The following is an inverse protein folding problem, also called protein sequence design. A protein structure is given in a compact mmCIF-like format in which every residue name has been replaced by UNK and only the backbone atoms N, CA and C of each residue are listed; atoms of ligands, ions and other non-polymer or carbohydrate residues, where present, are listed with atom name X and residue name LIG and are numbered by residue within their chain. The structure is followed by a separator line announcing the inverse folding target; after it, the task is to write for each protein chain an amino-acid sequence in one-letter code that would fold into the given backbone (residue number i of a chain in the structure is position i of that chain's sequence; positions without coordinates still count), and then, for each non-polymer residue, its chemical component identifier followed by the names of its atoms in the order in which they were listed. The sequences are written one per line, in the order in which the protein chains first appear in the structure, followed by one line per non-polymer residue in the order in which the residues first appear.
data_IF_450515122337
#
_entry.id   IF_450515122337
#
_cell.length_a   1.000
_cell.length_b   1.000
_cell.length_c   1.000
_cell.angle_alpha   90.00
_cell.angle_beta   90.00
_cell.angle_gamma   90.00
#
_symmetry.space_group_name_H-M   'P 1'
#
loop_
_entity.id
_entity.type
_entity.pdbx_description
1 polymer ?
#
# COMPACT_ATOMS: atom_id res chain seq x y z
N UNK A 1 31.70 -7.99 -32.44
CA UNK A 1 31.53 -7.16 -31.17
C UNK A 1 30.90 -7.97 -30.20
N UNK A 2 31.11 -9.12 -29.18
CA UNK A 2 30.35 -9.70 -28.74
C UNK A 2 30.23 -9.02 -26.55
N UNK A 3 31.65 -8.51 -26.86
CA UNK A 3 31.86 -8.12 -25.49
C UNK A 3 31.09 -7.10 -24.84
N UNK A 4 31.17 -6.50 -25.83
CA UNK A 4 30.12 -4.76 -25.03
C UNK A 4 28.69 -5.40 -25.04
N UNK A 5 28.10 -6.28 -25.45
CA UNK A 5 26.71 -6.50 -25.72
C UNK A 5 26.79 -7.24 -24.36
N UNK A 6 27.34 -8.16 -23.55
CA UNK A 6 27.48 -9.10 -22.58
C UNK A 6 27.54 -7.68 -21.42
N UNK A 7 28.57 -6.83 -21.38
CA UNK A 7 28.98 -6.13 -20.18
C UNK A 7 27.27 -5.17 -20.41
N UNK A 8 26.72 -4.42 -21.82
CA UNK A 8 25.62 -3.52 -21.84
C UNK A 8 24.42 -4.46 -20.68
N UNK A 9 24.42 -6.00 -21.00
CA UNK A 9 23.14 -6.40 -20.19
C UNK A 9 23.34 -6.79 -19.15
N UNK A 10 24.58 -7.10 -18.79
CA UNK A 10 25.13 -7.06 -16.85
C UNK A 10 24.72 -5.79 -16.05
N UNK A 11 25.31 -4.61 -16.63
CA UNK A 11 25.12 -3.55 -16.43
C UNK A 11 23.86 -3.21 -16.14
N UNK A 12 22.91 -3.44 -17.01
CA UNK A 12 21.42 -2.66 -17.40
C UNK A 12 21.09 -3.81 -16.05
N UNK A 13 21.18 -5.05 -15.77
CA UNK A 13 20.52 -6.42 -14.81
C UNK A 13 20.66 -5.72 -13.61
N UNK A 14 21.91 -5.11 -13.10
CA UNK A 14 22.63 -4.83 -11.80
C UNK A 14 21.49 -3.56 -11.38
N UNK A 15 21.46 -2.64 -12.71
CA UNK A 15 20.54 -1.88 -12.24
C UNK A 15 19.16 -1.48 -11.82
N UNK A 16 18.56 -3.28 -12.96
CA UNK A 16 17.25 -3.58 -12.35
C UNK A 16 17.42 -3.98 -10.91
N UNK A 17 18.20 -4.61 -10.59
CA UNK A 17 18.16 -5.05 -9.17
C UNK A 17 18.94 -3.85 -8.32
N UNK A 18 19.34 -2.93 -8.10
CA UNK A 18 19.60 -1.75 -7.35
C UNK A 18 17.75 -1.37 -7.32
N UNK A 19 17.35 -0.83 -8.66
CA UNK A 19 15.74 -0.14 -8.19
C UNK A 19 14.96 -0.98 -7.58
N UNK A 20 14.94 -2.41 -7.94
CA UNK A 20 14.11 -3.22 -7.04
C UNK A 20 14.04 -3.40 -5.49
N UNK A 21 15.42 -3.52 -5.23
CA UNK A 21 15.82 -3.26 -3.71
C UNK A 21 15.61 -2.20 -2.84
N UNK A 22 15.55 -0.86 -3.96
CA UNK A 22 15.46 -0.12 -3.28
C UNK A 22 13.68 0.37 -3.42
N UNK A 23 12.70 -0.16 -4.35
CA UNK A 23 11.36 -0.39 -3.89
C UNK A 23 10.76 -1.56 -2.94
N UNK A 24 11.76 -2.47 -2.98
CA UNK A 24 11.46 -3.49 -1.88
C UNK A 24 11.44 -2.77 -0.56
N UNK A 25 12.54 -2.09 -0.31
CA UNK A 25 12.76 -0.74 0.92
C UNK A 25 11.68 -0.21 1.17
N UNK A 26 11.15 0.47 0.61
CA UNK A 26 10.19 1.66 0.18
C UNK A 26 8.65 1.11 0.79
N UNK A 27 8.40 -0.29 0.22
CA UNK A 27 7.26 -1.28 -0.03
C UNK A 27 6.96 -1.48 1.65
N UNK A 28 8.32 -2.30 2.42
CA UNK A 28 8.38 -2.14 3.55
C UNK A 28 8.61 -0.89 4.39
N UNK A 29 8.91 -0.21 4.38
CA UNK A 29 8.42 1.24 5.47
C UNK A 29 7.31 1.90 5.05
N UNK A 30 6.77 1.90 3.68
CA UNK A 30 5.13 1.97 3.67
C UNK A 30 4.34 1.20 4.70
N UNK A 31 4.81 0.03 4.62
CA UNK A 31 4.24 -1.35 5.47
C UNK A 31 4.03 -0.77 7.09
N UNK A 32 4.80 -0.50 7.25
CA UNK A 32 5.43 -0.23 8.66
C UNK A 32 4.30 1.32 9.15
N UNK A 33 4.73 1.90 8.30
CA UNK A 33 4.06 3.47 7.88
C UNK A 33 2.36 2.90 8.29
N UNK A 34 2.30 2.51 7.07
CA UNK A 34 0.88 2.10 6.90
C UNK A 34 0.10 1.36 8.18
N UNK A 35 0.74 0.65 9.43
CA UNK A 35 0.43 -0.02 10.35
C UNK A 35 0.47 0.97 11.50
N UNK A 36 1.29 1.89 12.03
CA UNK A 36 1.38 2.72 12.49
C UNK A 36 0.18 3.68 12.84
N UNK A 37 -0.07 4.12 11.71
CA UNK A 37 -0.98 5.04 11.57
C UNK A 37 -2.33 4.63 11.74
N UNK A 38 -2.76 3.61 11.06
CA UNK A 38 -3.91 2.26 11.41
C UNK A 38 -4.07 2.46 12.27
N UNK A 39 -3.64 2.14 13.50
CA UNK A 39 -3.38 1.92 14.49
C UNK A 39 -4.23 2.76 15.49
N UNK A 40 -3.80 3.88 15.64
CA UNK A 40 -4.70 5.17 16.32
C UNK A 40 -6.15 5.83 15.28
N UNK A 41 -6.02 5.30 13.80
CA UNK A 41 -7.50 5.76 13.09
C UNK A 41 -8.55 4.40 13.57
N UNK A 42 -7.81 3.20 14.08
CA UNK A 42 -8.73 2.18 14.31
C UNK A 42 -9.31 2.51 15.45
N UNK A 43 -8.50 3.32 17.00
CA UNK A 43 -9.12 3.41 18.03
C UNK A 43 -9.96 4.85 17.98
N UNK A 44 -9.32 5.72 17.08
CA UNK A 44 -10.58 6.81 17.01
C UNK A 44 -11.99 6.10 16.05
N UNK A 45 -12.07 5.46 15.40
CA UNK A 45 -13.28 4.59 14.83
C UNK A 45 -13.95 3.78 15.97
N UNK A 46 -13.18 3.16 16.56
CA UNK A 46 -14.30 2.28 17.86
C UNK A 46 -14.50 3.47 18.78
N UNK A 47 -13.55 4.08 19.48
CA UNK A 47 -14.52 5.42 20.11
C UNK A 47 -15.55 6.14 19.95
N UNK A 48 -15.53 6.68 18.58
CA UNK A 48 -16.56 6.98 17.86
C UNK A 48 -17.96 6.10 17.43
N UNK A 49 -17.67 5.08 17.15
CA UNK A 49 -18.67 3.96 17.17
C UNK A 49 -19.53 3.74 18.48
N UNK A 50 -18.21 3.64 19.60
CA UNK A 50 -19.10 3.25 21.12
C UNK A 50 -20.03 4.85 21.53
N UNK A 51 -19.72 5.88 21.08
CA UNK A 51 -20.02 6.59 21.33
C UNK A 51 -21.47 7.01 20.33
N UNK A 52 -21.54 6.98 19.32
CA UNK A 52 -22.17 6.50 18.04
C UNK A 52 -23.83 5.68 18.78
N UNK A 53 -23.16 4.15 19.29
CA UNK A 53 -23.63 3.42 19.96
C UNK A 53 -24.97 4.04 21.23
N UNK A 54 -26.23 4.07 21.22
CA UNK A 54 -26.82 4.73 21.89
C UNK A 54 -27.18 6.66 22.00
N UNK A 55 -26.43 7.11 20.79
CA UNK A 55 -26.56 8.71 20.42
C UNK A 55 -28.17 8.89 19.86
N UNK A 56 -28.57 9.95 20.70
CA UNK A 56 -29.79 10.19 20.15
C UNK A 56 -29.34 11.39 18.72
N UNK A 57 -30.66 10.99 18.09
CA UNK A 57 -30.41 11.25 16.64
C UNK A 57 -30.69 12.76 16.23
N UNK A 58 -31.22 13.64 17.25
CA UNK A 58 -31.52 14.43 17.14
C UNK A 58 -30.35 15.71 18.38
N UNK A 59 -29.66 15.17 18.90
CA UNK A 59 -27.91 15.67 19.33
C UNK A 59 -27.11 16.02 18.09
N UNK A 60 -27.09 17.51 17.84
CA UNK A 60 -25.96 18.43 17.31
C UNK A 60 -24.42 17.48 17.35
N UNK A 61 -24.12 16.38 18.12
CA UNK A 61 -22.77 16.13 18.58
C UNK A 61 -22.87 14.54 17.83
N UNK A 62 -24.22 13.72 17.29
CA UNK A 62 -24.11 12.69 16.77
C UNK A 62 -23.60 13.16 15.30
N UNK A 63 -24.27 13.98 15.13
CA UNK A 63 -23.75 14.57 13.19
C UNK A 63 -22.06 14.69 13.35
N UNK A 64 -21.28 14.95 14.79
CA UNK A 64 -20.13 15.65 14.56
C UNK A 64 -19.51 13.63 14.82
N UNK A 65 -20.09 13.30 15.51
CA UNK A 65 -19.38 12.24 15.71
C UNK A 65 -19.31 11.51 14.31
N UNK A 66 -20.48 11.18 13.57
CA UNK A 66 -20.81 10.71 12.32
C UNK A 66 -19.61 11.20 11.26
N UNK A 67 -19.28 12.39 11.23
CA UNK A 67 -18.16 13.39 10.03
C UNK A 67 -17.35 12.52 10.67
N UNK A 68 -16.49 12.97 11.82
CA UNK A 68 -15.71 11.48 12.37
C UNK A 68 -15.22 10.42 12.00
N UNK A 69 -16.19 9.54 12.49
CA UNK A 69 -15.90 8.30 11.88
C UNK A 69 -15.60 8.62 10.22
N UNK A 70 -16.79 8.75 9.54
CA UNK A 70 -16.45 8.97 8.11
C UNK A 70 -15.15 9.76 7.65
N UNK A 71 -14.21 10.80 8.54
CA UNK A 71 -12.98 10.94 7.51
C UNK A 71 -11.78 9.89 8.82
N UNK A 72 -12.01 9.07 9.75
CA UNK A 72 -10.90 8.05 10.19
C UNK A 72 -10.77 7.13 8.87
N UNK A 73 -12.20 6.52 8.20
CA UNK A 73 -12.66 5.29 6.92
C UNK A 73 -11.69 6.13 6.21
N UNK A 74 -11.87 7.29 5.64
CA UNK A 74 -10.97 8.66 4.62
C UNK A 74 -9.85 8.39 4.46
N UNK A 75 -9.32 8.90 6.08
CA UNK A 75 -7.90 8.37 6.50
C UNK A 75 -7.07 7.30 6.15
N UNK A 76 -7.94 5.78 6.69
CA UNK A 76 -7.16 4.53 6.11
C UNK A 76 -7.13 4.13 5.03
N UNK A 77 -8.20 5.06 4.17
CA UNK A 77 -8.52 5.20 2.79
C UNK A 77 -7.20 5.18 1.68
N UNK A 78 -6.50 6.38 2.37
CA UNK A 78 -5.63 7.13 1.77
C UNK A 78 -4.14 6.38 1.67
N UNK A 79 -4.07 6.13 3.62
CA UNK A 79 -2.79 5.12 4.11
C UNK A 79 -2.84 3.97 2.89
N UNK A 80 -4.03 3.00 3.10
CA UNK A 80 -3.81 1.90 2.75
C UNK A 80 -3.42 1.88 0.69
N UNK A 81 -3.79 3.28 0.30
CA UNK A 81 -3.80 3.37 -1.60
C UNK A 81 -2.30 3.83 -1.26
N UNK A 82 -1.50 4.34 -0.69
CA UNK A 82 -0.32 4.48 -0.09
C UNK A 82 0.81 3.62 -0.39
N UNK A 83 0.50 2.25 0.10
CA UNK A 83 0.96 0.94 0.38
C UNK A 83 0.68 0.16 -0.93
N UNK A 84 -0.36 0.40 -1.71
CA UNK A 84 -0.92 -0.22 -2.74
C UNK A 84 0.58 0.39 -4.28
N UNK A 85 1.19 1.52 -3.68
CA UNK A 85 1.94 2.47 -4.89
C UNK A 85 3.61 2.09 -4.66
N UNK A 86 3.45 1.35 -3.42
CA UNK A 86 5.11 0.46 -3.08
C UNK A 86 5.35 -1.09 -3.26
N UNK A 87 4.11 -1.45 -3.39
CA UNK A 87 4.29 -3.08 -4.12
C UNK A 87 4.82 -2.92 -5.26
N UNK A 88 6.10 -3.98 -5.73
CA UNK A 88 6.23 -3.81 -7.15
C UNK A 88 5.03 -4.92 -8.06
N UNK A 89 4.76 -4.00 -9.14
CA UNK A 89 4.13 -4.62 -10.02
C UNK A 89 4.05 -6.13 -9.99
N UNK A 90 3.38 -6.90 -9.81
CA UNK A 90 3.23 -8.22 -10.38
C UNK A 90 3.00 -8.66 -11.82
N UNK A 91 4.02 -8.89 -12.47
CA UNK A 91 4.17 -8.60 -13.59
C UNK A 91 3.13 -9.68 -14.30
N UNK A 92 2.26 -9.09 -15.31
CA UNK A 92 1.63 -8.82 -16.16
C UNK A 92 1.81 -9.71 -17.30
N UNK A 93 2.63 -10.47 -17.44
CA UNK A 93 3.10 -11.34 -18.23
C UNK A 93 2.84 -12.79 -18.29
N UNK A 94 2.10 -13.46 -18.92
CA UNK A 94 1.84 -14.53 -19.02
C UNK A 94 2.87 -15.53 -19.28
N UNK A 95 3.90 -16.15 -18.24
CA UNK A 95 5.28 -16.70 -18.87
C UNK A 95 4.25 -17.76 -19.93
N UNK A 96 4.30 -17.71 -21.00
CA UNK A 96 4.34 -18.57 -21.82
C UNK A 96 5.65 -19.40 -21.97
N UNK A 97 5.35 -20.69 -21.15
CA UNK A 97 6.15 -21.62 -21.62
C UNK A 97 5.93 -22.17 -22.60
N UNK A 98 6.67 -21.71 -23.42
CA UNK A 98 6.85 -22.37 -24.83
C UNK A 98 7.79 -23.67 -24.71
N UNK A 99 7.19 -24.88 -24.56
CA UNK A 99 7.49 -26.30 -24.33
C UNK A 99 8.79 -26.55 -25.46
N UNK A 100 9.85 -26.63 -25.27
CA UNK A 100 11.16 -26.99 -25.86
C UNK A 100 10.61 -28.39 -25.41
N UNK A 101 10.01 -29.59 -26.53
CA UNK A 101 10.02 -30.75 -26.85
C UNK A 101 9.91 -30.81 -28.45
N UNK A 102 11.16 -31.48 -28.59
CA UNK A 102 11.67 -32.36 -30.15
C UNK A 102 10.54 -32.28 -31.13
#
# INVERSE_FOLDING_TARGET
MVIIENITARVQLEEQLQISEKMASVGLLAAGVAHEVNTPLTGISSFTQMLLDGADPNDPRTDVLQKIERQTFRAAKIVNGLLNLSRPGSPDHPVRLTSMQS
#
